data_IF_782198453491
#
_entry.id   IF_782198453491
#
_cell.length_a   1.000
_cell.length_b   1.000
_cell.length_c   1.000
_cell.angle_alpha   90.00
_cell.angle_beta   90.00
_cell.angle_gamma   90.00
#
_symmetry.space_group_name_H-M   'P 1'
#
loop_
_entity.id
_entity.type
_entity.pdbx_description
1 polymer ?
#
# COMPACT_ATOMS: atom_id res chain seq x y z
N UNK A 1 2.04 44.05 -20.26
CA UNK A 1 1.72 42.77 -20.82
C UNK A 1 1.56 41.82 -19.46
N UNK A 2 0.62 41.79 -18.82
CA UNK A 2 0.67 40.71 -17.35
C UNK A 2 0.24 39.29 -18.02
N UNK A 3 0.72 38.13 -17.65
CA UNK A 3 0.63 36.53 -17.37
C UNK A 3 0.10 36.27 -16.19
N UNK A 4 -1.70 36.64 -16.38
CA UNK A 4 -2.53 35.67 -15.36
C UNK A 4 -2.66 34.60 -16.05
N UNK A 5 -2.19 33.66 -16.03
CA UNK A 5 -2.46 32.33 -16.03
C UNK A 5 -2.12 31.19 -15.03
N UNK A 6 -3.02 30.24 -14.30
CA UNK A 6 -2.87 29.48 -13.53
C UNK A 6 -3.27 29.93 -12.35
N UNK A 7 -4.51 30.52 -11.95
CA UNK A 7 -5.44 30.47 -10.50
C UNK A 7 -6.31 28.76 -10.91
N UNK A 8 -5.60 27.43 -11.47
CA UNK A 8 -6.65 26.76 -10.96
C UNK A 8 -6.53 26.01 -9.93
N UNK A 9 -7.80 26.58 -9.36
CA UNK A 9 -8.06 25.95 -7.81
C UNK A 9 -7.94 24.46 -8.01
N UNK A 10 -6.86 23.88 -7.25
CA UNK A 10 -6.86 22.26 -7.13
C UNK A 10 -8.23 22.01 -5.94
N UNK A 11 -9.38 22.16 -6.93
CA UNK A 11 -10.31 21.62 -5.95
C UNK A 11 -10.03 19.79 -6.37
N UNK A 12 -9.45 19.19 -6.17
CA UNK A 12 -9.21 17.46 -5.94
C UNK A 12 -9.89 17.08 -4.72
N UNK A 13 -11.44 17.28 -4.52
CA UNK A 13 -11.77 17.01 -3.98
C UNK A 13 -11.92 15.32 -4.20
N UNK A 14 -11.49 14.61 -3.78
CA UNK A 14 -10.98 13.10 -3.83
C UNK A 14 -12.44 12.71 -4.19
N UNK A 15 -13.24 12.57 -5.04
CA UNK A 15 -14.23 11.50 -5.22
C UNK A 15 -14.63 10.15 -4.63
N UNK A 16 -14.98 10.30 -3.45
CA UNK A 16 -15.50 8.86 -3.00
C UNK A 16 -15.19 7.65 -4.11
N UNK A 17 -13.96 6.91 -4.66
CA UNK A 17 -14.14 5.99 -5.57
C UNK A 17 -15.29 4.98 -5.40
N UNK A 18 -16.24 5.36 -5.20
CA UNK A 18 -17.46 3.98 -5.12
C UNK A 18 -17.63 3.35 -6.07
N UNK A 19 -16.91 2.77 -7.09
CA UNK A 19 -17.08 1.56 -7.66
C UNK A 19 -16.17 0.76 -7.02
N UNK A 20 -16.92 -0.43 -6.65
CA UNK A 20 -15.35 -2.05 -6.52
C UNK A 20 -15.11 -1.88 -8.32
N UNK A 21 -14.36 -1.26 -8.49
CA UNK A 21 -13.84 -1.56 -9.71
C UNK A 21 -12.83 -3.00 -9.85
N UNK A 22 -12.40 -3.28 -10.54
CA UNK A 22 -11.19 -4.47 -10.91
C UNK A 22 -10.38 -3.98 -9.87
N UNK A 23 -10.02 -2.90 -9.95
CA UNK A 23 -8.72 -2.92 -8.73
C UNK A 23 -8.57 -3.46 -7.14
N UNK A 24 -9.88 -3.91 -6.83
CA UNK A 24 -10.77 -4.31 -5.25
C UNK A 24 -9.37 -5.51 -5.37
N UNK A 25 -9.71 -6.22 -6.99
CA UNK A 25 -9.02 -7.73 -6.86
C UNK A 25 -7.41 -7.41 -6.46
N UNK A 26 -6.98 -6.76 -6.82
CA UNK A 26 -5.71 -6.92 -6.69
C UNK A 26 -5.09 -5.69 -4.72
N UNK A 27 -6.26 -5.40 -4.08
CA UNK A 27 -6.00 -5.08 -2.88
C UNK A 27 -4.82 -5.69 -1.74
N UNK A 28 -4.92 -6.65 -2.17
CA UNK A 28 -3.84 -7.33 -1.53
C UNK A 28 -2.45 -6.77 -1.67
N UNK A 29 -2.07 -6.73 -2.88
CA UNK A 29 -0.86 -6.46 -4.06
C UNK A 29 -0.92 -5.12 -3.27
N UNK A 30 -1.26 -3.97 -3.62
CA UNK A 30 -1.41 -2.63 -3.52
C UNK A 30 -1.54 -2.11 -1.78
N UNK A 31 -2.02 -3.36 -0.79
CA UNK A 31 -1.67 -3.50 0.65
C UNK A 31 -0.60 -3.05 1.10
N UNK A 32 0.11 -4.65 0.60
CA UNK A 32 1.44 -5.13 0.82
C UNK A 32 2.61 -4.07 0.32
N UNK A 33 2.28 -3.21 -0.82
CA UNK A 33 3.03 -2.04 -1.39
C UNK A 33 3.43 -1.16 -0.71
N UNK A 34 2.10 -0.81 -0.20
CA UNK A 34 2.06 0.50 0.27
C UNK A 34 2.67 0.52 1.47
N UNK A 35 2.58 -0.34 2.53
CA UNK A 35 3.33 -1.32 3.60
C UNK A 35 4.77 -0.46 3.33
N UNK A 36 5.33 -1.78 2.40
CA UNK A 36 6.17 -1.55 2.22
C UNK A 36 7.37 -0.11 1.93
N UNK A 37 6.29 0.43 0.98
CA UNK A 37 6.46 2.12 1.29
C UNK A 37 7.23 2.97 2.67
N UNK A 38 5.73 2.92 3.49
CA UNK A 38 5.91 3.55 4.62
C UNK A 38 6.88 2.94 5.63
N UNK A 39 7.30 1.82 5.70
CA UNK A 39 8.66 0.90 6.05
C UNK A 39 9.78 1.74 5.61
N UNK A 40 10.14 1.57 4.14
CA UNK A 40 11.42 2.45 3.55
C UNK A 40 11.47 3.94 4.23
N UNK A 41 10.23 4.49 3.82
CA UNK A 41 10.77 6.12 4.01
C UNK A 41 10.42 6.19 5.80
N UNK A 42 9.97 5.06 6.54
CA UNK A 42 9.89 5.58 7.93
C UNK A 42 9.09 6.14 8.31
N UNK A 43 8.08 6.49 7.96
CA UNK A 43 6.51 7.34 7.73
C UNK A 43 5.49 6.22 9.22
N UNK A 44 5.78 5.42 9.62
CA UNK A 44 5.44 4.85 10.63
C UNK A 44 6.01 5.37 11.79
N UNK A 45 7.35 6.13 12.12
CA UNK A 45 8.07 6.44 13.03
C UNK A 45 7.27 8.09 13.88
N UNK A 46 6.57 7.50 15.29
CA UNK A 46 5.59 8.53 16.01
C UNK A 46 6.46 10.02 16.33
N UNK A 47 6.28 10.62 15.71
CA UNK A 47 7.07 11.74 16.26
C UNK A 47 7.13 12.49 17.47
N UNK A 48 6.00 11.75 18.22
CA UNK A 48 5.83 11.83 19.70
C UNK A 48 4.74 10.52 20.43
N UNK A 49 5.48 10.13 21.82
CA UNK A 49 4.70 9.12 22.45
C UNK A 49 3.14 8.78 22.59
N UNK A 50 2.51 9.64 22.75
CA UNK A 50 1.27 9.86 22.73
C UNK A 50 0.39 9.91 21.27
N UNK A 51 0.92 10.26 20.60
CA UNK A 51 0.62 10.12 18.87
C UNK A 51 0.71 9.13 17.83
N UNK A 52 -0.44 8.92 17.37
CA UNK A 52 -0.16 8.09 16.02
C UNK A 52 0.48 8.68 15.07
N UNK A 53 1.20 8.00 14.28
CA UNK A 53 1.85 8.53 12.72
C UNK A 53 0.53 8.87 12.16
N UNK A 54 0.50 10.06 10.99
CA UNK A 54 -0.48 10.55 10.36
C UNK A 54 -1.02 9.76 9.51
N UNK A 55 -0.21 8.47 9.12
CA UNK A 55 -1.07 7.47 8.20
C UNK A 55 -1.42 6.50 8.62
N UNK A 56 -1.09 6.52 10.12
CA UNK A 56 -2.32 5.63 10.74
C UNK A 56 -3.88 5.96 11.34
N UNK A 57 -3.99 7.52 10.83
CA UNK A 57 -5.13 8.11 10.64
C UNK A 57 -5.73 7.97 8.91
N UNK A 58 -4.92 8.18 7.95
CA UNK A 58 -5.44 7.71 6.84
C UNK A 58 -6.24 7.07 6.41
N UNK A 59 -7.75 7.82 6.37
CA UNK A 59 -8.40 6.76 6.11
C UNK A 59 -8.82 5.53 4.43
N UNK A 60 -7.66 6.12 4.05
CA UNK A 60 -7.43 5.78 2.03
C UNK A 60 -6.38 4.04 2.63
N UNK A 61 -5.24 4.49 3.35
CA UNK A 61 -4.57 3.88 3.73
C UNK A 61 -5.05 2.74 4.20
N UNK A 62 -5.69 3.26 5.90
CA UNK A 62 -6.29 2.27 6.43
C UNK A 62 -7.52 1.06 5.62
N UNK A 63 -8.11 1.84 4.58
CA UNK A 63 -9.17 0.61 3.75
C UNK A 63 -8.28 -0.16 2.89
N UNK A 64 -7.43 0.69 1.81
CA UNK A 64 -6.40 -0.49 1.03
C UNK A 64 -5.73 -1.70 2.09
N UNK A 65 -5.26 -1.39 2.95
CA UNK A 65 -4.69 -2.24 4.53
C UNK A 65 -5.21 -2.90 5.21
N UNK A 66 -6.38 -3.21 5.07
CA UNK A 66 -7.57 -3.03 6.18
C UNK A 66 -6.69 -3.05 7.77
N UNK A 67 -6.12 -2.36 7.79
CA UNK A 67 -5.55 -2.07 9.16
C UNK A 67 -6.19 -1.22 10.14
N UNK A 68 -6.66 -1.75 11.09
CA UNK A 68 -7.63 -1.25 11.85
C UNK A 68 -6.80 -1.11 13.50
N UNK A 69 -7.01 0.50 13.70
CA UNK A 69 -6.66 0.64 14.92
C UNK A 69 -7.25 1.13 15.70
N UNK A 70 -8.84 0.83 15.45
CA UNK A 70 -9.85 0.81 16.64
C UNK A 70 -9.84 0.49 17.77
N UNK A 71 -10.09 -1.24 16.72
CA UNK A 71 -9.51 -2.78 17.70
C UNK A 71 -8.70 -2.97 18.21
N UNK A 72 -7.38 -2.53 17.90
CA UNK A 72 -6.24 -2.10 18.65
C UNK A 72 -6.21 -2.21 20.53
N UNK A 73 -5.78 -2.60 21.23
CA UNK A 73 -5.55 -2.77 22.39
C UNK A 73 -4.81 -1.35 22.50
N UNK A 74 -5.02 -0.08 22.67
CA UNK A 74 -4.35 1.29 22.64
C UNK A 74 -3.12 1.02 23.64
N UNK A 75 -1.87 0.84 23.29
CA UNK A 75 -0.62 1.09 24.11
C UNK A 75 -0.39 2.45 25.06
N UNK A 76 0.16 2.38 26.18
CA UNK A 76 0.52 3.30 26.94
C UNK A 76 1.37 4.37 26.22
N UNK A 77 2.11 3.70 25.18
CA UNK A 77 2.98 4.46 24.49
C UNK A 77 3.10 4.11 23.56
N UNK A 78 3.07 4.92 22.47
CA UNK A 78 3.06 4.39 20.63
C UNK A 78 4.53 4.76 20.23
N UNK A 79 5.09 3.79 20.09
CA UNK A 79 7.11 3.34 19.62
C UNK A 79 6.81 3.20 18.85
N UNK A 80 8.01 3.55 17.71
CA UNK A 80 8.62 3.24 16.30
C UNK A 80 8.01 1.59 16.58
N UNK A 81 8.86 0.50 17.09
CA UNK A 81 8.54 -0.66 17.31
C UNK A 81 7.27 -1.05 17.35
N UNK A 82 6.25 -0.69 17.79
CA UNK A 82 5.30 -1.10 18.11
C UNK A 82 4.34 -1.14 16.46
N UNK A 83 4.59 0.31 16.15
CA UNK A 83 4.23 0.72 14.80
C UNK A 83 4.60 -0.41 13.87
N UNK A 84 6.10 -0.51 13.65
CA UNK A 84 6.61 -1.42 12.54
C UNK A 84 5.91 -2.80 13.09
N UNK A 85 6.06 -3.20 14.41
CA UNK A 85 5.35 -4.78 14.33
C UNK A 85 4.14 -4.91 13.79
N UNK A 86 3.20 -3.52 14.10
CA UNK A 86 1.66 -3.79 13.40
C UNK A 86 1.51 -3.78 11.85
N UNK A 87 2.20 -2.84 11.08
CA UNK A 87 2.64 -2.76 9.79
C UNK A 87 3.25 -4.38 9.44
N UNK A 88 4.28 -4.80 10.02
CA UNK A 88 4.43 -5.94 9.23
C UNK A 88 3.79 -7.49 9.26
N UNK A 89 3.11 -7.35 10.70
CA UNK A 89 1.60 -8.32 11.27
C UNK A 89 0.69 -8.06 9.41
N UNK A 90 0.34 -6.84 9.34
CA UNK A 90 -0.70 -6.64 8.64
C UNK A 90 0.01 -7.11 7.32
N UNK A 91 1.16 -6.61 6.58
CA UNK A 91 1.80 -7.27 5.45
C UNK A 91 1.67 -8.49 5.64
N UNK A 92 2.15 -9.15 6.54
CA UNK A 92 1.93 -10.91 6.36
C UNK A 92 0.81 -10.97 6.26
N UNK A 93 -0.62 -10.86 6.66
CA UNK A 93 -1.75 -11.41 6.12
C UNK A 93 -2.18 -10.86 4.98
N UNK A 94 -1.91 -9.65 4.46
CA UNK A 94 -2.06 -9.54 2.81
C UNK A 94 -1.50 -10.42 1.96
N UNK A 95 -0.34 -10.48 2.04
CA UNK A 95 1.26 -11.42 1.55
C UNK A 95 0.40 -12.87 1.37
N UNK A 96 -0.59 -13.48 2.44
CA UNK A 96 -1.20 -14.85 2.44
C UNK A 96 -2.37 -14.47 1.77
N UNK A 97 -2.91 -13.45 1.28
CA UNK A 97 -4.06 -13.07 0.51
C UNK A 97 -3.39 -14.29 -0.96
N UNK A 98 -3.78 -14.85 -1.73
CA UNK A 98 -4.19 -15.28 -2.99
C UNK A 98 -4.61 -14.11 -3.67
N UNK A 99 -4.03 -13.82 -4.71
CA UNK A 99 -4.07 -13.16 -6.52
C UNK A 99 -4.33 -13.95 -7.25
N UNK A 100 -5.75 -13.91 -8.02
CA UNK A 100 -5.98 -14.71 -8.70
C UNK A 100 -4.99 -14.70 -9.93
N UNK A 101 -4.37 -15.82 -10.54
CA UNK A 101 -3.49 -15.75 -11.67
C UNK A 101 -4.30 -15.43 -13.07
N UNK A 102 -5.69 -15.31 -13.00
CA UNK A 102 -6.40 -15.15 -14.23
C UNK A 102 -6.61 -13.77 -14.49
N UNK A 103 -6.03 -12.84 -13.36
CA UNK A 103 -5.86 -11.27 -13.31
C UNK A 103 -5.13 -10.81 -14.76
N UNK A 104 -5.70 -9.53 -15.17
CA UNK A 104 -4.73 -9.27 -16.50
C UNK A 104 -3.76 -8.61 -16.14
N UNK A 105 -2.91 -7.91 -14.78
CA UNK A 105 -2.04 -7.59 -14.51
C UNK A 105 -0.77 -8.76 -14.58
N UNK A 106 -1.32 -10.16 -14.09
CA UNK A 106 0.05 -11.12 -14.37
C UNK A 106 0.19 -11.68 -15.82
N UNK A 107 -1.08 -11.93 -16.51
CA UNK A 107 -1.11 -11.92 -18.04
C UNK A 107 -0.40 -10.42 -18.92
N UNK A 108 -0.27 -9.69 -18.75
CA UNK A 108 0.36 -8.91 -19.07
C UNK A 108 2.00 -8.70 -18.56
N UNK A 109 2.28 -8.66 -17.23
CA UNK A 109 3.58 -9.03 -17.39
C UNK A 109 4.15 -10.05 -17.82
N UNK A 110 3.96 -11.41 -18.03
CA UNK A 110 3.95 -12.81 -18.58
C UNK A 110 4.60 -11.87 -19.99
N UNK A 111 3.70 -11.32 -20.66
CA UNK A 111 3.55 -10.82 -21.90
C UNK A 111 4.81 -10.30 -22.03
N UNK A 112 4.82 -8.75 -21.21
CA UNK A 112 5.98 -8.03 -21.45
C UNK A 112 7.55 -8.60 -21.10
N UNK A 113 7.16 -9.71 -19.85
CA UNK A 113 9.07 -10.41 -20.11
C UNK A 113 9.21 -10.87 -21.01
N UNK A 114 8.24 -11.84 -21.89
CA UNK A 114 7.93 -12.91 -23.11
C UNK A 114 8.72 -11.72 -24.19
N UNK A 115 8.54 -10.45 -24.25
CA UNK A 115 8.40 -9.61 -25.38
C UNK A 115 9.78 -8.78 -24.96
N UNK A 116 10.09 -8.53 -23.87
CA UNK A 116 11.61 -8.31 -23.48
C UNK A 116 12.81 -9.32 -23.47
N UNK A 117 12.52 -10.29 -23.84
CA UNK A 117 13.57 -11.40 -23.28
C UNK A 117 14.20 -11.84 -21.95
N UNK A 118 13.15 -11.46 -21.26
CA UNK A 118 13.37 -11.24 -19.74
C UNK A 118 13.59 -12.99 -19.20
N UNK A 119 14.33 -13.65 -19.32
CA UNK A 119 14.42 -14.78 -18.65
C UNK A 119 13.91 -14.40 -17.34
N UNK A 120 12.74 -16.14 -16.94
CA UNK A 120 12.21 -16.52 -15.59
C UNK A 120 13.04 -16.15 -14.30
N UNK A 121 14.06 -15.99 -14.75
CA UNK A 121 15.09 -15.14 -13.63
C UNK A 121 14.37 -14.61 -12.55
N UNK A 122 14.07 -13.59 -13.59
CA UNK A 122 13.21 -12.17 -12.82
C UNK A 122 12.08 -12.30 -12.27
N UNK A 123 11.11 -13.35 -12.76
CA UNK A 123 9.82 -13.46 -12.64
C UNK A 123 9.82 -14.02 -10.69
N UNK A 124 10.70 -15.32 -11.19
CA UNK A 124 11.21 -15.86 -9.47
C UNK A 124 11.62 -15.06 -8.47
N UNK A 125 12.03 -14.05 -8.97
CA UNK A 125 12.65 -13.14 -7.81
C UNK A 125 11.38 -12.17 -7.35
N UNK A 126 10.95 -11.92 -8.46
CA UNK A 126 9.37 -10.84 -7.73
C UNK A 126 8.73 -12.00 -7.17
N UNK A 127 8.37 -13.30 -7.31
CA UNK A 127 7.47 -14.26 -6.47
C UNK A 127 8.17 -14.70 -5.22
N UNK A 128 9.74 -14.84 -5.17
CA UNK A 128 10.46 -14.76 -3.74
C UNK A 128 10.57 -14.09 -2.90
N UNK A 129 10.90 -12.37 -3.19
CA UNK A 129 10.64 -11.34 -2.54
C UNK A 129 9.08 -11.45 -1.94
N UNK A 130 8.09 -12.27 -2.12
CA UNK A 130 6.54 -11.58 -2.04
C UNK A 130 6.09 -13.04 -0.80
N UNK A 131 7.53 -13.82 -0.30
CA UNK A 131 7.16 -14.77 0.66
C UNK A 131 7.99 -15.05 1.96
N UNK A 132 8.57 -13.54 2.12
CA UNK A 132 9.15 -13.45 3.22
C UNK A 132 8.59 -12.49 3.88
#
# INVERSE_FOLDING_TARGET
MSLSFLSHSAANSLTCCKRPGENVKYTPLFGVWLIDIILYFGWHRPSHPRRWPDIFEDSDFCAMTALDTDHEEQPERVTAGHCMKLLVRQRQKLAKKKLSDSLPFFRNIKLLTGMLNLTVKWLRFLRHEYKQ
#
